data_IF_628107769364
#
_entry.id   IF_628107769364
#
_cell.length_a   1.000
_cell.length_b   1.000
_cell.length_c   1.000
_cell.angle_alpha   90.00
_cell.angle_beta   90.00
_cell.angle_gamma   90.00
#
_symmetry.space_group_name_H-M   'P 1'
#
loop_
_entity.id
_entity.type
_entity.pdbx_description
1 polymer ?
#
# COMPACT_ATOMS: atom_id res chain seq x y z
N UNK A 1 16.73 6.99 28.56
CA UNK A 1 15.52 6.92 27.86
C UNK A 1 15.57 6.01 26.19
N UNK A 2 15.89 6.48 25.39
CA UNK A 2 16.41 5.99 23.86
C UNK A 2 16.34 4.61 23.64
N UNK A 3 17.02 4.27 24.62
CA UNK A 3 17.79 2.56 24.81
C UNK A 3 16.25 1.92 24.78
N UNK A 4 15.36 1.77 26.07
CA UNK A 4 14.31 1.43 26.05
C UNK A 4 13.15 1.53 25.77
N UNK A 5 12.99 2.79 24.40
CA UNK A 5 12.33 2.85 23.73
C UNK A 5 12.53 2.01 22.82
N UNK A 6 13.48 1.91 22.00
CA UNK A 6 13.75 0.98 20.91
C UNK A 6 13.76 -0.53 21.21
N UNK A 7 14.13 -0.97 22.34
CA UNK A 7 13.95 -2.65 22.91
C UNK A 7 12.13 -2.49 22.97
N UNK A 8 11.28 -1.55 23.12
CA UNK A 8 9.87 -1.67 22.71
C UNK A 8 9.43 -2.34 21.91
N UNK A 9 9.95 -1.33 20.70
CA UNK A 9 9.77 -1.16 19.40
C UNK A 9 10.21 -2.35 18.50
N UNK A 10 11.25 -2.90 19.26
CA UNK A 10 12.00 -4.07 18.73
C UNK A 10 10.64 -4.64 18.96
N UNK A 11 10.10 -5.24 19.76
CA UNK A 11 9.27 -6.33 20.26
C UNK A 11 7.71 -5.69 19.44
N UNK A 12 7.39 -4.81 19.30
CA UNK A 12 6.50 -4.69 18.93
C UNK A 12 6.69 -5.21 17.32
N UNK A 13 7.44 -4.83 16.79
CA UNK A 13 8.10 -5.24 15.49
C UNK A 13 8.14 -6.52 14.95
N UNK A 14 8.41 -7.46 15.90
CA UNK A 14 8.46 -8.87 16.09
C UNK A 14 7.22 -9.67 16.06
N UNK A 15 6.32 -9.08 16.36
CA UNK A 15 4.97 -9.38 16.33
C UNK A 15 3.95 -8.58 15.31
N UNK A 16 4.28 -7.98 14.68
CA UNK A 16 3.36 -6.99 14.18
C UNK A 16 4.30 -7.52 12.80
N UNK A 17 5.07 -7.68 12.36
CA UNK A 17 5.04 -8.27 11.04
C UNK A 17 5.24 -9.81 11.09
N UNK A 18 5.29 -10.67 11.22
CA UNK A 18 4.42 -11.73 10.88
C UNK A 18 2.86 -12.07 10.71
N UNK A 19 2.09 -10.90 11.16
CA UNK A 19 0.92 -10.53 11.08
C UNK A 19 0.39 -9.54 9.64
N UNK A 20 1.04 -8.85 9.47
CA UNK A 20 0.96 -8.32 7.78
C UNK A 20 1.76 -9.15 7.02
N UNK A 21 2.77 -9.75 7.44
CA UNK A 21 3.14 -11.33 6.15
C UNK A 21 1.84 -12.11 5.93
N UNK A 22 1.42 -12.30 6.94
CA UNK A 22 0.05 -13.12 6.65
C UNK A 22 -1.48 -12.36 5.90
N UNK A 23 -1.26 -10.85 6.42
CA UNK A 23 -2.38 -10.43 5.49
C UNK A 23 -2.06 -10.64 3.48
N UNK A 24 -0.80 -10.21 3.66
CA UNK A 24 -0.29 -9.78 2.09
C UNK A 24 -0.58 -11.25 1.55
N UNK A 25 0.19 -12.59 2.04
CA UNK A 25 -0.18 -13.69 1.49
C UNK A 25 -1.48 -13.95 1.64
N UNK A 26 -2.70 -13.44 2.09
CA UNK A 26 -3.97 -13.68 1.62
C UNK A 26 -4.12 -13.02 1.06
N UNK A 27 -3.94 -12.00 0.00
CA UNK A 27 -4.20 -10.87 -0.25
C UNK A 27 -4.26 -11.39 -2.09
N UNK A 28 -2.55 -11.56 -1.70
CA UNK A 28 -1.90 -11.99 -3.37
C UNK A 28 -2.61 -13.20 -3.58
N UNK A 29 -2.10 -13.92 -2.88
CA UNK A 29 -2.63 -15.72 -3.52
C UNK A 29 -4.22 -15.62 -3.23
N UNK A 30 -4.68 -15.10 -2.47
CA UNK A 30 -6.11 -14.63 -2.74
C UNK A 30 -7.10 -14.31 -4.31
N UNK A 31 -6.24 -13.35 -4.67
CA UNK A 31 -6.24 -12.84 -5.72
C UNK A 31 -5.58 -13.17 -6.78
N UNK A 32 -4.21 -13.51 -7.30
CA UNK A 32 -4.28 -14.66 -8.14
C UNK A 32 -3.95 -16.18 -7.65
N UNK A 33 -4.44 -16.92 -7.51
CA UNK A 33 -4.86 -17.83 -7.74
C UNK A 33 -5.77 -18.15 -6.79
N UNK A 34 -7.37 -17.73 -6.11
CA UNK A 34 -8.72 -17.85 -6.60
C UNK A 34 -8.94 -18.67 -5.24
N UNK A 35 -7.54 -19.40 -4.38
CA UNK A 35 -7.81 -20.21 -3.28
C UNK A 35 -6.67 -19.55 -2.48
N UNK A 36 -7.30 -19.69 -0.89
CA UNK A 36 -6.62 -19.28 0.00
C UNK A 36 -5.45 -20.04 0.54
N UNK A 37 -4.73 -20.85 -0.39
CA UNK A 37 -4.02 -21.93 0.01
C UNK A 37 -3.54 -22.51 -1.18
N UNK A 38 -3.02 -22.00 -2.51
CA UNK A 38 -3.02 -23.18 -3.12
C UNK A 38 -1.54 -24.26 -3.18
N UNK A 39 0.07 -23.98 -2.29
CA UNK A 39 0.44 -25.28 -2.21
C UNK A 39 1.77 -24.29 -1.26
N UNK A 40 1.95 -25.26 -0.30
CA UNK A 40 3.45 -24.93 0.44
C UNK A 40 4.48 -23.83 -0.30
N UNK A 41 4.66 -24.38 -1.34
CA UNK A 41 5.88 -24.14 -2.10
C UNK A 41 5.75 -22.64 -2.48
N UNK A 42 4.42 -22.40 -2.94
CA UNK A 42 3.86 -21.03 -3.39
C UNK A 42 3.97 -19.65 -2.42
N UNK A 43 3.95 -20.14 -1.08
CA UNK A 43 3.77 -19.85 0.28
C UNK A 43 5.24 -19.48 0.86
N UNK A 44 6.07 -20.79 0.43
CA UNK A 44 7.49 -20.37 0.88
C UNK A 44 8.10 -19.10 -0.20
N UNK A 45 7.86 -19.50 -1.59
CA UNK A 45 8.62 -18.55 -2.44
C UNK A 45 8.25 -16.97 -2.01
N UNK A 46 6.94 -16.89 -1.76
CA UNK A 46 6.44 -15.33 -1.53
C UNK A 46 6.95 -15.22 -0.23
N UNK A 47 7.43 -15.80 0.82
CA UNK A 47 7.49 -15.22 2.28
C UNK A 47 9.37 -14.99 1.70
N UNK A 48 10.12 -16.11 0.99
CA UNK A 48 11.60 -15.68 0.87
C UNK A 48 11.54 -14.35 0.03
N UNK A 49 10.45 -14.22 -1.08
CA UNK A 49 10.62 -12.95 -1.81
C UNK A 49 10.69 -11.55 -0.40
N UNK A 50 9.40 -11.24 0.03
CA UNK A 50 9.16 -10.31 0.86
C UNK A 50 10.33 -10.59 1.69
N UNK A 51 10.74 -11.31 2.75
CA UNK A 51 12.39 -11.29 3.65
C UNK A 51 13.54 -10.75 3.06
N UNK A 52 13.40 -11.67 1.63
CA UNK A 52 14.45 -10.91 0.70
C UNK A 52 14.80 -9.85 0.42
N UNK A 53 13.45 -9.30 -0.25
CA UNK A 53 13.47 -7.62 -0.56
C UNK A 53 13.88 -6.64 0.64
N UNK A 54 13.23 -7.13 1.78
CA UNK A 54 13.34 -6.52 3.14
C UNK A 54 14.71 -6.39 3.36
N UNK A 55 15.35 -7.54 3.20
CA UNK A 55 17.19 -7.51 4.04
C UNK A 55 17.73 -6.49 2.71
N UNK A 56 17.74 -6.91 1.32
CA UNK A 56 18.32 -6.20 0.50
C UNK A 56 18.21 -4.66 0.40
N UNK A 57 17.01 -3.86 0.69
CA UNK A 57 16.53 -2.71 1.47
C UNK A 57 17.46 -2.07 2.29
N UNK A 58 17.35 -2.91 3.51
CA UNK A 58 18.09 -2.79 4.39
C UNK A 58 19.77 -2.32 4.16
N UNK A 59 20.31 -3.60 3.27
CA UNK A 59 21.48 -3.13 2.90
C UNK A 59 21.70 -2.46 2.19
N UNK A 60 21.42 -1.95 0.80
CA UNK A 60 21.77 -1.58 -0.06
C UNK A 60 21.52 0.02 0.24
N UNK A 61 19.93 0.41 0.68
CA UNK A 61 19.05 1.65 0.40
C UNK A 61 18.58 1.97 2.13
N UNK A 62 18.85 2.29 3.13
CA UNK A 62 18.18 1.84 4.33
C UNK A 62 18.08 3.54 4.94
N UNK A 63 17.39 4.36 3.49
CA UNK A 63 16.28 5.59 3.57
C UNK A 63 14.89 5.11 4.07
N UNK A 64 14.71 5.29 5.55
CA UNK A 64 13.18 4.85 5.97
C UNK A 64 12.51 6.23 5.52
N UNK A 65 12.83 7.45 5.45
CA UNK A 65 11.85 8.52 4.86
C UNK A 65 11.41 8.30 3.08
N UNK A 66 12.39 7.92 2.21
CA UNK A 66 12.32 7.29 0.64
C UNK A 66 11.57 6.41 0.97
N UNK A 67 11.37 5.27 1.50
CA UNK A 67 10.28 3.93 1.39
C UNK A 67 9.09 4.32 1.69
N UNK A 68 9.22 5.18 2.60
CA UNK A 68 7.70 5.52 3.07
C UNK A 68 6.84 6.38 2.29
N UNK A 69 8.13 7.99 1.54
CA UNK A 69 7.67 8.93 1.07
C UNK A 69 6.71 8.18 -0.47
N UNK A 70 7.77 7.10 -0.99
CA UNK A 70 7.21 6.14 -2.62
C UNK A 70 5.65 5.75 -1.93
N UNK A 71 6.35 4.99 -1.51
CA UNK A 71 5.37 3.83 -0.83
C UNK A 71 4.24 4.18 -0.51
N UNK A 72 4.08 5.30 0.56
CA UNK A 72 3.00 6.30 0.89
C UNK A 72 2.14 7.29 -0.63
N UNK A 73 2.63 7.79 -0.96
CA UNK A 73 2.27 8.53 -2.09
C UNK A 73 1.55 7.33 -3.24
N UNK A 74 2.40 6.54 -3.41
CA UNK A 74 1.90 5.14 -4.42
C UNK A 74 0.28 4.81 -4.09
N UNK A 75 0.77 4.03 -2.57
CA UNK A 75 -0.63 3.23 -2.25
C UNK A 75 -1.95 4.42 -2.32
N UNK A 76 -1.27 5.49 -1.81
CA UNK A 76 -2.36 6.57 -1.16
C UNK A 76 -2.88 7.23 -2.79
N UNK A 77 -2.51 7.42 -3.61
CA UNK A 77 -3.22 7.65 -5.03
C UNK A 77 -4.19 6.66 -5.80
N UNK A 78 -3.55 5.71 -5.18
CA UNK A 78 -4.54 4.41 -5.75
C UNK A 78 -5.68 3.64 -5.08
N UNK A 79 -5.72 3.86 -3.34
CA UNK A 79 -6.08 3.23 -2.41
C UNK A 79 -7.28 4.87 -1.74
N UNK A 80 -6.72 5.95 -1.72
CA UNK A 80 -6.81 6.77 -1.13
C UNK A 80 -7.78 7.86 -1.77
N UNK A 81 -6.63 8.38 -2.49
CA UNK A 81 -7.71 9.47 -4.17
C UNK A 81 -8.22 8.56 -4.82
N UNK A 82 -7.49 8.00 -5.88
CA UNK A 82 -8.43 7.28 -7.39
C UNK A 82 -10.23 6.27 -7.11
N UNK A 83 -9.31 5.05 -6.23
CA UNK A 83 -10.70 3.95 -5.89
C UNK A 83 -11.74 5.07 -5.37
N UNK A 84 -11.72 5.33 -4.21
CA UNK A 84 -12.85 5.82 -3.49
C UNK A 84 -13.70 6.77 -4.55
N UNK A 85 -12.52 7.79 -5.36
CA UNK A 85 -13.46 9.13 -6.02
C UNK A 85 -14.41 8.28 -7.34
N UNK A 86 -13.54 7.18 -8.28
CA UNK A 86 -14.00 6.91 -9.23
C UNK A 86 -15.14 5.67 -8.65
N UNK A 87 -15.24 5.49 -7.78
CA UNK A 87 -16.42 4.19 -7.20
C UNK A 87 -17.62 5.12 -6.59
N UNK A 88 -17.30 6.41 -6.11
CA UNK A 88 -18.35 7.23 -6.30
C UNK A 88 -19.27 7.80 -7.96
N UNK A 89 -18.54 8.44 -8.37
CA UNK A 89 -18.43 8.79 -9.57
C UNK A 89 -19.49 7.65 -10.58
N UNK A 90 -18.69 7.15 -10.55
CA UNK A 90 -19.45 5.73 -11.31
C UNK A 90 -20.83 5.02 -10.59
N UNK A 91 -20.84 5.09 -9.75
CA UNK A 91 -22.43 4.65 -8.51
C UNK A 91 -23.10 5.71 -8.69
N UNK A 92 -22.95 7.18 -8.88
CA UNK A 92 -23.82 8.65 -9.23
C UNK A 92 -24.14 8.47 -10.75
N UNK A 93 -23.38 7.92 -11.70
CA UNK A 93 -23.31 7.87 -13.06
C UNK A 93 -24.62 6.61 -13.21
N UNK A 94 -24.56 5.68 -12.83
CA UNK A 94 -25.28 4.59 -13.01
C UNK A 94 -26.94 4.89 -12.42
N UNK A 95 -26.87 5.71 -11.00
CA UNK A 95 -27.45 5.99 -10.66
C UNK A 95 -28.60 7.65 -11.68
N UNK A 96 -28.37 8.00 -12.11
CA UNK A 96 -28.27 8.74 -13.37
C UNK A 96 -28.59 10.20 -12.71
N UNK A 97 -28.05 10.28 -11.37
CA UNK A 97 -27.66 12.01 -10.78
C UNK A 97 -26.28 12.31 -10.56
N UNK A 98 -26.09 12.00 -11.27
CA UNK A 98 -24.58 12.80 -11.90
C UNK A 98 -24.60 14.05 -12.17
N UNK A 99 -24.15 15.07 -10.92
CA UNK A 99 -24.04 16.08 -11.46
C UNK A 99 -22.51 16.83 -11.73
N UNK A 100 -22.30 17.81 -12.51
CA UNK A 100 -21.39 18.26 -13.01
C UNK A 100 -20.14 18.72 -12.19
N UNK A 101 -20.50 19.80 -10.52
CA UNK A 101 -20.04 19.77 -9.53
C UNK A 101 -19.24 18.87 -9.26
N UNK A 102 -20.22 17.77 -9.22
CA UNK A 102 -19.32 16.46 -8.16
C UNK A 102 -18.25 15.57 -8.81
N UNK A 103 -18.77 15.77 -10.23
CA UNK A 103 -17.28 15.32 -10.91
C UNK A 103 -16.33 15.92 -11.09
N UNK A 104 -16.32 17.34 -11.10
CA UNK A 104 -15.23 18.38 -10.95
C UNK A 104 -14.32 18.09 -10.02
N UNK A 105 -15.14 17.88 -8.39
CA UNK A 105 -14.33 17.89 -7.65
C UNK A 105 -13.87 16.46 -7.43
N UNK A 106 -14.76 15.79 -7.80
CA UNK A 106 -13.66 14.19 -7.75
C UNK A 106 -12.66 13.87 -8.71
N UNK A 107 -12.09 14.89 -9.87
CA UNK A 107 -11.56 15.14 -10.67
C UNK A 107 -10.37 15.89 -10.02
N UNK A 108 -10.71 16.50 -9.48
CA UNK A 108 -9.73 17.46 -8.66
C UNK A 108 -8.99 16.51 -7.76
N UNK A 109 -9.49 15.99 -6.87
CA UNK A 109 -9.23 15.17 -6.01
C UNK A 109 -8.10 14.19 -6.18
N UNK A 110 -8.60 13.63 -7.69
CA UNK A 110 -7.38 12.54 -8.42
C UNK A 110 -6.20 13.62 -8.80
N UNK A 111 -6.68 14.37 -9.44
CA UNK A 111 -4.95 14.78 -9.81
C UNK A 111 -4.12 15.49 -8.68
N UNK A 112 -4.78 16.46 -7.21
CA UNK A 112 -4.01 16.30 -6.10
C UNK A 112 -2.99 15.09 -5.65
N UNK A 113 -3.88 13.76 -5.91
CA UNK A 113 -2.92 12.57 -5.47
C UNK A 113 -2.16 12.07 -6.58
N UNK A 114 -2.37 12.99 -8.00
CA UNK A 114 -1.26 12.62 -9.03
C UNK A 114 0.00 13.45 -8.82
N UNK A 115 -0.85 14.42 -8.18
CA UNK A 115 0.67 15.76 -8.09
C UNK A 115 1.66 15.31 -7.27
N UNK A 116 0.81 14.46 -6.10
CA UNK A 116 1.72 14.15 -5.04
C UNK A 116 2.42 13.32 -5.22
N UNK A 117 2.23 11.86 -5.77
CA UNK A 117 3.61 11.34 -6.85
C UNK A 117 4.77 12.03 -7.58
N UNK A 118 4.12 12.90 -8.33
CA UNK A 118 4.93 13.17 -8.97
C UNK A 118 5.83 14.46 -8.17
N UNK A 119 5.39 14.63 -7.02
CA UNK A 119 6.06 15.70 -6.37
C UNK A 119 7.26 14.38 -5.83
N UNK A 120 7.07 13.44 -5.29
CA UNK A 120 8.08 12.70 -4.95
C UNK A 120 9.73 12.54 -5.57
N UNK A 121 8.76 12.68 -7.03
CA UNK A 121 10.46 12.28 -8.42
C UNK A 121 10.76 13.73 -8.26
N UNK A 122 10.48 14.44 -8.05
CA UNK A 122 11.16 15.87 -8.12
C UNK A 122 11.63 16.62 -7.19
N UNK A 123 11.13 16.17 -5.75
CA UNK A 123 11.89 16.88 -4.36
C UNK A 123 12.66 15.18 -3.51
#
# INVERSE_FOLDING_TARGET
MSFVARIFLLFQMMTVYPLLGYLARVQLLGQVFGNVYPSVFHVLVLNIAIVGAGVAMARFYPNIGGIIRYSGATCGLAFVFVYPSLIYVISLHRAGQLTWPALIIHIFIILLGLANLIAQFLL
#
